data_IF_820384240930
#
_entry.id   IF_820384240930
#
_cell.length_a   1.000
_cell.length_b   1.000
_cell.length_c   1.000
_cell.angle_alpha   90.00
_cell.angle_beta   90.00
_cell.angle_gamma   90.00
#
_symmetry.space_group_name_H-M   'P 1'
#
loop_
_entity.id
_entity.type
_entity.pdbx_description
1 polymer ?
#
# COMPACT_ATOMS: atom_id res chain seq x y z
N UNK A 1 -39.06 -15.80 8.59
CA UNK A 1 -38.88 -14.33 8.06
C UNK A 1 -37.51 -14.07 9.49
N UNK A 2 -36.40 -14.18 9.41
CA UNK A 2 -35.17 -13.60 9.97
C UNK A 2 -35.20 -12.33 10.00
N UNK A 3 -35.41 -12.02 11.09
CA UNK A 3 -34.99 -10.75 11.45
C UNK A 3 -33.37 -10.42 11.51
N UNK A 4 -32.50 -9.72 10.83
CA UNK A 4 -31.24 -9.96 10.69
C UNK A 4 -30.85 -8.98 11.54
N UNK A 5 -30.32 -8.84 12.87
CA UNK A 5 -30.23 -7.74 13.37
C UNK A 5 -29.40 -6.41 12.90
N UNK A 6 -29.76 -5.53 12.93
CA UNK A 6 -29.12 -4.07 12.87
C UNK A 6 -28.21 -3.96 13.78
N UNK A 7 -26.67 -3.76 12.79
CA UNK A 7 -25.39 -3.12 14.18
C UNK A 7 -25.71 -1.58 13.75
N UNK A 8 -26.34 -1.41 15.14
CA UNK A 8 -26.13 -0.05 15.71
C UNK A 8 -24.89 0.39 16.52
N UNK A 9 -24.77 1.21 16.26
CA UNK A 9 -23.32 1.67 17.00
C UNK A 9 -22.10 2.19 16.57
N UNK A 10 -21.21 2.83 17.29
CA UNK A 10 -19.96 3.30 16.82
C UNK A 10 -18.73 2.18 17.68
N UNK A 11 -17.56 1.84 17.26
CA UNK A 11 -16.96 0.69 17.30
C UNK A 11 -15.38 1.40 17.26
N UNK A 12 -14.94 1.50 18.64
CA UNK A 12 -14.03 2.01 18.62
C UNK A 12 -12.41 1.08 18.37
N UNK A 13 -12.06 1.15 17.53
CA UNK A 13 -10.91 0.12 17.37
C UNK A 13 -9.66 0.60 17.85
N UNK A 14 -8.93 0.08 18.52
CA UNK A 14 -7.38 0.48 18.80
C UNK A 14 -6.64 -0.72 18.24
N UNK A 15 -5.77 -0.51 17.31
CA UNK A 15 -5.16 -1.50 16.65
C UNK A 15 -3.69 -1.98 17.55
N UNK A 16 -3.25 -2.96 18.10
CA UNK A 16 -2.33 -3.62 18.58
C UNK A 16 -1.45 -3.56 17.32
N UNK A 17 0.01 -2.74 17.19
CA UNK A 17 0.89 -2.92 16.07
C UNK A 17 2.04 -3.42 16.30
N UNK A 18 2.59 -3.84 15.86
CA UNK A 18 4.04 -5.14 15.84
C UNK A 18 5.01 -3.99 16.46
N UNK A 19 5.49 -4.47 16.99
CA UNK A 19 7.05 -3.32 17.29
C UNK A 19 8.53 -3.47 16.65
N UNK A 20 7.56 -4.75 15.78
CA UNK A 20 9.45 -5.15 14.70
C UNK A 20 8.77 -4.78 13.37
N UNK A 21 7.89 -5.19 12.68
CA UNK A 21 7.77 -4.48 10.98
C UNK A 21 5.99 -4.05 10.48
N UNK A 22 5.91 -3.31 10.02
CA UNK A 22 4.63 -2.45 9.26
C UNK A 22 4.76 -2.90 7.95
N UNK A 23 3.64 -3.00 7.07
CA UNK A 23 3.41 -3.05 5.97
C UNK A 23 2.47 -2.08 6.05
N UNK A 24 2.41 -1.24 5.22
CA UNK A 24 1.24 -0.17 4.51
C UNK A 24 1.11 -0.67 3.06
N UNK A 25 0.24 -0.60 2.79
CA UNK A 25 -0.27 -0.74 1.39
C UNK A 25 -1.26 0.67 1.24
N UNK A 26 -1.36 0.94 -0.54
CA UNK A 26 -1.73 2.58 -0.05
C UNK A 26 -2.35 2.46 -1.93
N UNK A 27 -3.83 2.98 -1.35
CA UNK A 27 -4.99 3.00 -2.23
C UNK A 27 -5.33 3.93 -2.82
N UNK A 28 -5.27 4.37 -4.00
CA UNK A 28 -6.16 6.14 -4.20
C UNK A 28 -7.67 5.76 -4.93
N UNK A 29 -8.67 5.92 -3.78
CA UNK A 29 -10.01 6.07 -4.30
C UNK A 29 -10.38 6.96 -5.23
N UNK A 30 -10.59 7.27 -6.17
CA UNK A 30 -11.73 8.47 -6.39
C UNK A 30 -13.28 8.83 -6.23
N UNK A 31 -13.63 10.23 -5.68
CA UNK A 31 -14.92 9.60 -6.02
C UNK A 31 -15.68 10.18 -4.29
N UNK A 32 -16.75 11.00 -3.74
CA UNK A 32 -17.32 11.35 -2.79
C UNK A 32 -18.89 10.24 -3.00
N UNK A 33 -18.61 9.10 -2.16
CA UNK A 33 -20.20 8.49 -1.82
C UNK A 33 -19.55 6.83 -2.40
N UNK A 34 -18.77 6.55 -2.87
CA UNK A 34 -18.41 4.87 -3.60
C UNK A 34 -18.56 3.78 -2.33
N UNK A 35 -19.38 3.52 -1.53
CA UNK A 35 -19.82 2.48 -0.84
C UNK A 35 -20.86 1.66 -2.08
N UNK A 36 -19.56 0.81 -2.65
CA UNK A 36 -20.33 -0.31 -4.03
C UNK A 36 -19.32 -1.08 -3.65
N UNK A 37 -19.99 -2.55 -3.33
CA UNK A 37 -19.28 -3.73 -2.93
C UNK A 37 -18.14 -4.06 -4.02
N UNK A 38 -18.03 -3.37 -5.13
CA UNK A 38 -17.17 -3.73 -6.64
C UNK A 38 -15.82 -2.78 -6.33
N UNK A 39 -15.17 -2.74 -5.23
CA UNK A 39 -13.71 -2.06 -5.06
C UNK A 39 -12.75 -3.17 -5.56
N UNK A 40 -12.69 -3.55 -6.68
CA UNK A 40 -11.20 -3.93 -7.29
C UNK A 40 -10.46 -3.76 -7.54
N UNK A 41 -9.25 -4.01 -6.55
CA UNK A 41 -7.85 -3.50 -6.44
C UNK A 41 -7.11 -3.28 -7.59
N UNK A 42 -8.02 -3.79 -8.71
CA UNK A 42 -7.44 -3.75 -10.62
C UNK A 42 -7.53 -2.53 -11.39
N UNK A 43 -8.36 -1.49 -10.51
CA UNK A 43 -9.13 -0.32 -11.14
C UNK A 43 -8.84 0.84 -10.85
N UNK A 44 -7.97 1.18 -9.66
CA UNK A 44 -7.51 2.04 -8.96
C UNK A 44 -6.58 2.44 -9.52
N UNK A 45 -6.96 4.27 -9.46
CA UNK A 45 -6.00 5.09 -10.06
C UNK A 45 -4.16 4.70 -9.37
N UNK A 46 -3.33 4.64 -10.13
CA UNK A 46 -1.97 4.27 -9.54
C UNK A 46 -1.76 6.14 -8.65
N UNK A 47 -1.22 5.28 -7.66
CA UNK A 47 -0.34 6.60 -6.85
C UNK A 47 0.96 6.58 -7.46
N UNK A 48 0.64 7.72 -8.36
CA UNK A 48 2.46 8.19 -8.39
C UNK A 48 2.99 8.97 -7.61
N UNK A 49 4.03 8.71 -6.73
CA UNK A 49 4.96 9.38 -5.77
C UNK A 49 6.70 8.99 -6.11
N UNK A 50 7.20 9.82 -5.82
CA UNK A 50 8.84 9.95 -5.85
C UNK A 50 8.59 9.14 -4.42
N UNK A 51 10.34 8.44 -4.47
CA UNK A 51 10.75 7.31 -3.17
C UNK A 51 11.05 8.59 -1.76
N UNK A 52 11.71 10.17 -2.63
CA UNK A 52 12.08 11.05 -1.44
C UNK A 52 10.76 11.51 -1.42
N UNK A 53 9.52 11.75 -1.70
CA UNK A 53 8.56 12.39 -1.23
C UNK A 53 7.86 11.07 0.32
N UNK A 54 8.29 9.86 0.38
CA UNK A 54 7.75 8.73 1.17
C UNK A 54 8.37 9.14 2.75
N UNK A 55 7.82 9.46 4.15
CA UNK A 55 8.39 9.70 5.47
C UNK A 55 9.14 8.61 5.35
N UNK A 56 10.66 9.01 5.94
CA UNK A 56 12.07 7.85 6.19
C UNK A 56 11.51 7.69 7.59
N UNK A 57 10.46 8.04 8.63
CA UNK A 57 10.50 7.40 9.59
C UNK A 57 9.07 7.83 10.14
N UNK A 58 8.77 6.82 10.66
CA UNK A 58 7.17 6.82 11.15
C UNK A 58 7.27 6.58 12.45
N UNK A 59 6.47 7.48 13.60
CA UNK A 59 6.20 7.30 14.85
C UNK A 59 4.94 7.04 15.53
N UNK A 60 4.73 6.41 16.04
CA UNK A 60 3.11 5.27 16.33
C UNK A 60 3.53 4.93 17.91
N UNK A 61 3.24 5.28 19.23
CA UNK A 61 2.79 5.30 20.33
C UNK A 61 4.66 5.04 20.60
N UNK A 62 5.21 6.07 20.62
CA UNK A 62 6.93 5.91 20.51
C UNK A 62 8.01 5.27 20.36
N UNK A 63 6.87 4.33 19.65
CA UNK A 63 8.33 3.59 18.70
C UNK A 63 8.16 4.26 17.36
N UNK A 64 9.91 3.87 16.58
CA UNK A 64 9.97 4.94 15.57
C UNK A 64 10.19 3.39 14.25
N UNK A 65 10.05 3.32 13.32
CA UNK A 65 9.72 2.94 12.15
C UNK A 65 10.62 3.45 11.22
N UNK A 66 12.10 2.88 10.56
CA UNK A 66 12.07 3.27 9.37
C UNK A 66 11.78 2.46 8.22
N UNK A 67 11.46 3.39 7.42
CA UNK A 67 11.61 2.99 5.80
C UNK A 67 12.34 2.03 5.10
N UNK A 68 12.17 0.66 4.74
CA UNK A 68 13.25 0.05 4.67
C UNK A 68 13.15 -0.27 3.05
N UNK A 69 11.78 -0.37 2.55
CA UNK A 69 11.55 -0.80 0.63
C UNK A 69 10.20 -0.37 1.10
N UNK A 70 10.05 -0.58 -0.89
CA UNK A 70 8.95 -0.11 -1.54
C UNK A 70 8.67 -0.87 -2.65
N UNK A 71 7.56 -1.70 -2.34
CA UNK A 71 7.24 -2.17 -3.73
C UNK A 71 6.21 -1.36 -4.54
N UNK A 72 6.06 -1.21 -5.79
CA UNK A 72 5.82 -0.33 -6.77
C UNK A 72 5.24 -1.32 -7.68
N UNK A 73 3.99 -1.15 -8.29
CA UNK A 73 3.16 -1.80 -9.55
C UNK A 73 3.61 -1.14 -10.91
N UNK A 74 4.20 -1.91 -11.72
CA UNK A 74 3.66 -0.97 -13.17
C UNK A 74 2.80 -1.74 -14.14
N UNK A 75 1.98 -1.30 -14.51
CA UNK A 75 1.00 -1.33 -15.36
C UNK A 75 1.86 -2.34 -16.42
N UNK A 76 0.83 -2.91 -17.21
CA UNK A 76 1.49 -3.13 -18.70
C UNK A 76 0.93 -2.57 -19.83
N UNK A 77 1.68 -2.18 -20.79
CA UNK A 77 2.02 -1.14 -21.81
C UNK A 77 0.29 -1.33 -22.95
N UNK A 78 -0.59 -2.12 -22.21
CA UNK A 78 -2.15 -1.97 -23.18
C UNK A 78 -2.56 -0.56 -22.29
N UNK A 79 -3.02 -0.08 -23.04
CA UNK A 79 -4.51 0.80 -22.44
C UNK A 79 -5.77 0.19 -22.25
N UNK A 80 -5.67 -1.01 -22.36
CA UNK A 80 -6.80 -2.13 -21.41
C UNK A 80 -6.31 -2.20 -19.84
N UNK A 81 -7.82 -1.98 -19.10
CA UNK A 81 -8.08 -2.16 -17.70
C UNK A 81 -7.89 -3.60 -17.63
N UNK A 82 -6.55 -3.85 -17.09
CA UNK A 82 -6.02 -5.24 -16.66
C UNK A 82 -4.97 -5.02 -15.13
N UNK A 83 -4.71 -6.25 -15.05
CA UNK A 83 -4.47 -6.81 -13.33
C UNK A 83 -3.10 -7.06 -13.71
N UNK A 84 -2.31 -6.85 -14.86
CA UNK A 84 -1.22 -7.36 -15.83
C UNK A 84 -0.54 -5.69 -15.73
N UNK A 85 0.88 -6.73 -15.14
CA UNK A 85 1.97 -5.49 -14.89
C UNK A 85 3.03 -6.07 -14.65
N UNK A 86 4.10 -5.57 -13.82
CA UNK A 86 5.28 -5.77 -13.32
C UNK A 86 5.55 -4.95 -11.90
N UNK A 87 6.02 -5.94 -11.26
CA UNK A 87 6.54 -5.36 -9.58
C UNK A 87 7.86 -5.23 -9.52
N UNK A 88 8.57 -4.34 -9.12
CA UNK A 88 9.40 -3.59 -8.94
C UNK A 88 9.87 -3.47 -6.60
N UNK A 89 10.77 -3.54 -7.01
CA UNK A 89 11.07 -3.30 -5.05
C UNK A 89 12.14 -2.24 -5.34
N UNK A 90 11.86 -1.01 -4.26
CA UNK A 90 13.24 -0.26 -3.70
C UNK A 90 13.72 -0.65 -2.36
N UNK A 91 14.80 -1.33 -2.33
CA UNK A 91 14.80 -1.60 -0.39
C UNK A 91 16.53 -1.11 -0.23
N UNK A 92 16.54 -0.73 1.12
CA UNK A 92 17.71 -0.27 1.92
C UNK A 92 18.47 -1.69 1.28
N UNK A 93 20.03 -1.11 1.04
CA UNK A 93 21.15 -2.17 1.29
C UNK A 93 22.51 -2.00 1.92
N UNK A 94 22.80 -2.59 3.03
CA UNK A 94 24.22 -2.14 3.29
C UNK A 94 24.38 -1.00 3.93
N UNK A 95 25.15 0.62 3.12
CA UNK A 95 25.52 1.73 3.95
C UNK A 95 24.19 2.75 3.79
N UNK A 96 22.96 2.41 3.99
CA UNK A 96 21.53 3.42 3.86
C UNK A 96 21.28 3.88 2.30
N UNK A 97 21.82 2.54 1.22
CA UNK A 97 22.01 3.16 -0.29
C UNK A 97 20.43 2.35 -0.92
N UNK A 98 20.07 3.09 -1.65
CA UNK A 98 18.37 2.48 -2.27
C UNK A 98 18.73 1.55 -3.40
N UNK A 99 18.54 0.63 -3.73
CA UNK A 99 18.84 -0.31 -4.72
C UNK A 99 17.02 -0.83 -5.34
N UNK A 100 17.33 -1.03 -6.57
CA UNK A 100 16.01 -1.41 -7.45
C UNK A 100 16.49 -2.67 -7.65
N UNK A 101 15.30 -3.53 -6.90
CA UNK A 101 15.46 -4.73 -7.29
C UNK A 101 14.53 -5.17 -8.88
N UNK A 102 14.29 -5.91 -9.39
CA UNK A 102 13.98 -5.81 -10.93
C UNK A 102 14.13 -7.55 -11.73
N UNK A 103 13.60 -8.45 -10.93
CA UNK A 103 13.40 -9.85 -11.52
C UNK A 103 14.96 -10.19 -11.46
N UNK A 104 15.54 -10.17 -12.88
CA UNK A 104 17.07 -11.14 -13.08
C UNK A 104 17.66 -9.96 -13.62
N UNK A 105 16.90 -9.12 -13.47
CA UNK A 105 17.83 -7.43 -14.16
C UNK A 105 19.10 -7.45 -13.15
N UNK A 106 20.20 -7.41 -14.19
CA UNK A 106 21.97 -7.52 -13.80
C UNK A 106 22.17 -6.02 -13.57
N UNK A 107 22.62 -5.84 -12.38
CA UNK A 107 23.14 -4.86 -11.15
C UNK A 107 23.89 -3.93 -12.71
#
# INVERSE_FOLDING_TARGET
>A
MESGNICEGFKEIMPNISDMHIFIDVFYWEGYGVVSNNRSSETTAQVKMRLSDIPKLLVYNYVTYELRGVISFQPAHSKLRTSSGHYNAYAIRGTKNWQLFDDLKKK
#
